data_IF_527498364087
#
_entry.id   IF_527498364087
#
_cell.length_a   1.000
_cell.length_b   1.000
_cell.length_c   1.000
_cell.angle_alpha   90.00
_cell.angle_beta   90.00
_cell.angle_gamma   90.00
#
_symmetry.space_group_name_H-M   'P 1'
#
loop_
_entity.id
_entity.type
_entity.pdbx_description
1 polymer ?
#
# COMPACT_ATOMS: atom_id res chain seq x y z
N UNK A 1 16.46 6.18 -12.42
CA UNK A 1 16.27 6.76 -11.37
C UNK A 1 16.59 8.41 -11.18
N UNK A 2 15.36 9.00 -10.81
CA UNK A 2 15.62 10.60 -10.91
C UNK A 2 15.92 10.90 -9.31
N UNK A 3 17.44 10.98 -9.38
CA UNK A 3 17.21 12.05 -7.84
C UNK A 3 17.08 13.27 -7.73
N UNK A 4 16.29 13.82 -6.87
CA UNK A 4 16.18 15.86 -6.83
C UNK A 4 17.05 15.33 -5.40
N UNK A 5 18.38 16.34 -5.34
CA UNK A 5 19.08 16.90 -4.45
C UNK A 5 18.22 17.90 -3.73
N UNK A 6 18.02 17.85 -3.06
CA UNK A 6 17.60 18.91 -1.59
C UNK A 6 18.15 18.66 -0.67
N UNK A 7 19.11 19.88 -0.37
CA UNK A 7 20.16 19.69 0.72
C UNK A 7 19.38 19.38 1.99
N UNK A 8 19.95 18.23 2.68
CA UNK A 8 19.93 17.20 3.82
C UNK A 8 19.36 15.95 3.75
N UNK A 9 19.52 15.47 3.42
CA UNK A 9 19.02 13.28 3.45
C UNK A 9 18.38 13.19 2.35
N UNK A 10 18.54 11.89 1.70
CA UNK A 10 17.29 11.53 0.89
C UNK A 10 16.23 10.93 1.43
N UNK A 11 15.24 11.80 1.92
CA UNK A 11 13.67 11.67 1.82
C UNK A 11 13.15 11.05 0.76
N UNK A 12 13.00 9.84 0.77
CA UNK A 12 12.22 9.42 -0.25
C UNK A 12 10.53 9.42 -0.22
N UNK A 13 10.20 10.85 -0.94
CA UNK A 13 8.92 10.97 -1.01
C UNK A 13 8.07 10.42 -2.15
N UNK A 14 7.28 9.06 -1.42
CA UNK A 14 6.11 7.83 -1.74
C UNK A 14 5.28 7.89 -2.65
N UNK A 15 5.32 9.82 -2.65
CA UNK A 15 3.57 10.09 -3.26
C UNK A 15 3.58 9.41 -4.32
N UNK A 16 3.99 8.75 -5.05
CA UNK A 16 3.67 7.77 -6.18
C UNK A 16 3.18 6.27 -6.01
N UNK A 17 3.42 5.57 -4.31
CA UNK A 17 3.14 4.60 -4.51
C UNK A 17 2.43 4.90 -3.09
N UNK A 18 1.13 4.63 -3.22
CA UNK A 18 0.24 4.49 -2.11
C UNK A 18 -0.31 3.18 -1.49
N UNK A 19 0.17 2.64 -0.42
CA UNK A 19 -0.39 1.03 0.20
C UNK A 19 -1.71 1.87 1.24
N UNK A 20 -2.56 1.15 0.63
CA UNK A 20 -4.03 1.41 1.23
C UNK A 20 -4.46 -0.12 1.91
N UNK A 21 -4.82 0.24 3.01
CA UNK A 21 -5.81 -1.46 3.34
C UNK A 21 -7.54 -1.37 3.06
N UNK A 22 -7.81 -2.42 2.77
CA UNK A 22 -9.07 -2.53 2.46
C UNK A 22 -10.14 -2.35 3.85
N UNK A 23 -11.52 -2.05 3.52
CA UNK A 23 -11.88 -1.43 4.05
C UNK A 23 -13.24 -3.07 4.74
N UNK A 24 -12.70 -4.29 3.68
CA UNK A 24 -12.88 -5.38 3.70
C UNK A 24 -12.31 -6.82 2.74
N UNK A 25 -11.80 -7.37 3.47
CA UNK A 25 -10.86 -8.56 2.90
C UNK A 25 -11.74 -8.90 1.59
N UNK A 26 -10.60 -9.39 0.39
CA UNK A 26 -11.38 -9.48 -0.30
C UNK A 26 -10.62 -11.32 -1.14
N UNK A 27 -11.21 -12.10 -1.14
CA UNK A 27 -10.75 -13.47 -1.43
C UNK A 27 -10.72 -13.45 -3.14
N UNK A 28 -9.41 -13.00 -3.70
CA UNK A 28 -8.93 -13.08 -5.19
C UNK A 28 -7.66 -13.71 -4.80
N UNK A 29 -6.86 -13.69 -6.60
CA UNK A 29 -5.84 -14.25 -7.14
C UNK A 29 -4.91 -12.54 -6.53
N UNK A 30 -4.05 -12.82 -5.64
CA UNK A 30 -3.05 -11.57 -5.44
C UNK A 30 -2.23 -11.26 -6.55
N UNK A 31 -1.96 -9.76 -6.59
CA UNK A 31 -1.73 -9.47 -8.12
C UNK A 31 0.37 -9.40 -7.83
N UNK A 32 0.50 -9.99 -7.00
CA UNK A 32 1.72 -9.79 -6.52
C UNK A 32 2.55 -11.48 -6.95
N UNK A 33 1.87 -11.94 -6.27
CA UNK A 33 2.26 -13.38 -5.69
C UNK A 33 1.64 -14.84 -6.94
N UNK A 34 0.70 -14.15 -7.12
CA UNK A 34 -0.11 -14.94 -8.20
C UNK A 34 -1.34 -16.39 -7.21
N UNK A 35 -0.74 -16.15 -5.76
CA UNK A 35 -1.99 -17.39 -5.42
C UNK A 35 -3.19 -16.78 -4.90
N UNK A 36 -4.21 -17.57 -5.01
CA UNK A 36 -5.45 -17.18 -4.61
C UNK A 36 -5.52 -17.39 -2.91
N UNK A 37 -6.28 -16.19 -2.51
CA UNK A 37 -6.34 -15.90 -0.70
C UNK A 37 -7.03 -14.61 -0.76
N UNK A 38 -6.96 -14.16 0.72
CA UNK A 38 -7.78 -12.81 0.92
C UNK A 38 -6.71 -12.17 1.21
N UNK A 39 -6.90 -10.92 0.06
CA UNK A 39 -6.28 -8.99 -0.03
C UNK A 39 -7.00 -8.77 0.72
N UNK A 40 -5.69 -8.03 1.38
CA UNK A 40 -6.06 -6.92 1.94
C UNK A 40 -5.86 -5.56 1.85
N UNK A 41 -4.86 -5.40 0.98
CA UNK A 41 -4.22 -4.02 0.46
C UNK A 41 -4.55 -3.92 -0.53
N UNK A 42 -4.49 -2.18 -1.14
CA UNK A 42 -4.03 -2.12 -2.50
C UNK A 42 -3.13 -1.00 -2.78
N UNK A 43 -2.23 -1.18 -3.40
CA UNK A 43 -1.38 -0.94 -3.98
C UNK A 43 -1.25 0.32 -5.29
N UNK A 44 -2.16 1.62 -5.11
CA UNK A 44 -2.12 1.95 -5.99
C UNK A 44 -0.74 2.85 -6.37
N UNK A 45 -0.76 2.59 -8.05
CA UNK A 45 0.65 3.44 -8.58
C UNK A 45 0.21 4.87 -9.24
N UNK A 46 0.44 5.96 -8.99
CA UNK A 46 0.47 7.34 -9.68
C UNK A 46 2.23 7.14 -10.50
N UNK A 47 1.56 8.58 -11.41
CA UNK A 47 2.79 9.40 -12.48
C UNK A 47 3.54 9.53 -11.29
N UNK A 48 5.09 9.54 -11.92
CA UNK A 48 6.44 10.35 -11.11
C UNK A 48 5.84 11.73 -10.79
N UNK A 49 5.72 12.35 -12.16
CA UNK A 49 5.38 13.80 -12.55
C UNK A 49 4.17 14.42 -11.93
N UNK A 50 3.05 14.15 -13.14
CA UNK A 50 1.79 14.38 -12.67
C UNK A 50 1.16 13.74 -11.32
N UNK A 51 1.91 12.60 -10.77
CA UNK A 51 0.72 12.33 -9.71
C UNK A 51 -0.45 11.63 -10.08
N UNK A 52 -0.89 11.74 -11.39
CA UNK A 52 -2.50 10.82 -12.11
C UNK A 52 -1.71 9.51 -11.86
N UNK A 53 -3.01 8.78 -11.63
CA UNK A 53 -3.01 7.00 -11.74
C UNK A 53 -2.28 6.87 -12.97
N UNK A 54 -1.75 6.25 -13.35
CA UNK A 54 -0.93 5.30 -14.77
C UNK A 54 -1.83 3.78 -15.39
N UNK A 55 -1.42 3.06 -14.46
CA UNK A 55 -1.69 1.55 -15.01
C UNK A 55 -2.97 0.69 -13.83
N UNK A 56 -2.96 1.08 -12.73
CA UNK A 56 -4.20 0.66 -11.80
C UNK A 56 -3.60 0.55 -10.85
N UNK A 57 -4.09 -0.40 -9.84
CA UNK A 57 -4.19 -0.62 -8.50
C UNK A 57 -3.67 -2.23 -7.99
N UNK A 58 -2.99 -2.49 -7.36
CA UNK A 58 -2.29 -4.23 -7.26
C UNK A 58 -3.28 -4.43 -5.79
N UNK A 59 -4.06 -5.64 -6.14
CA UNK A 59 -4.40 -5.77 -4.95
C UNK A 59 -3.40 -7.30 -4.46
N UNK A 60 -3.21 -7.08 -2.84
CA UNK A 60 -2.39 -7.43 -1.94
C UNK A 60 -2.76 -8.34 -0.96
N UNK A 61 -2.45 -9.61 -0.84
CA UNK A 61 -2.18 -10.49 0.39
C UNK A 61 -1.85 -9.87 1.28
N UNK A 62 -1.79 -10.60 2.30
CA UNK A 62 -0.94 -9.85 3.92
C UNK A 62 0.37 -9.95 3.29
N UNK A 63 1.29 -11.06 3.28
CA UNK A 63 2.83 -11.43 3.34
C UNK A 63 2.87 -10.14 1.41
N UNK A 64 2.27 -9.45 0.73
CA UNK A 64 2.71 -9.25 -0.02
C UNK A 64 2.84 -7.73 0.18
N UNK A 65 1.31 -7.57 0.43
CA UNK A 65 1.23 -6.08 0.95
C UNK A 65 2.38 -5.39 2.29
N UNK A 66 2.96 -6.68 3.60
CA UNK A 66 3.70 -6.28 4.54
C UNK A 66 5.09 -5.94 4.08
N UNK A 67 5.44 -6.90 2.98
CA UNK A 67 6.65 -6.33 2.14
C UNK A 67 6.64 -5.10 1.36
N UNK A 68 5.38 -4.96 0.98
CA UNK A 68 5.46 -3.30 0.06
C UNK A 68 5.51 -2.43 1.14
N UNK A 69 4.88 -2.41 2.48
CA UNK A 69 4.68 -1.57 3.48
C UNK A 69 6.08 -1.40 4.15
N UNK A 70 7.30 -2.71 4.14
CA UNK A 70 9.07 -2.46 4.36
C UNK A 70 9.00 -1.43 3.65
N UNK A 71 8.86 -1.71 2.16
CA UNK A 71 9.32 -1.00 1.21
C UNK A 71 9.56 0.52 0.99
N UNK A 72 8.20 0.91 1.09
CA UNK A 72 7.44 2.04 1.71
C UNK A 72 7.75 2.76 2.62
N UNK A 73 8.46 2.50 3.92
CA UNK A 73 8.25 2.29 5.33
C UNK A 73 7.05 2.96 5.71
N UNK A 74 5.83 2.10 5.19
CA UNK A 74 4.37 3.00 5.73
C UNK A 74 3.75 1.72 6.65
N UNK A 75 3.89 2.33 8.08
CA UNK A 75 3.28 1.31 8.89
C UNK A 75 2.01 0.27 8.21
N UNK A 76 1.77 -0.83 8.49
CA UNK A 76 0.52 -1.51 8.05
C UNK A 76 0.23 -2.42 8.92
N UNK A 77 -0.99 -2.37 9.62
CA UNK A 77 -1.49 -3.23 10.35
C UNK A 77 -2.17 -4.35 9.92
N UNK A 78 -2.62 -5.45 9.88
CA UNK A 78 -4.07 -6.48 9.72
C UNK A 78 -4.98 -6.56 10.14
N UNK A 79 -5.03 -6.32 11.70
CA UNK A 79 -5.32 -5.98 13.19
C UNK A 79 -6.01 -5.21 13.15
N UNK A 80 -7.49 -5.04 12.88
CA UNK A 80 -8.56 -4.19 13.48
C UNK A 80 -9.07 -4.29 14.82
N UNK A 81 -7.97 -3.12 15.55
CA UNK A 81 -8.72 -2.96 17.16
C UNK A 81 -10.02 -1.88 17.34
N UNK A 82 -11.18 -2.39 17.02
CA UNK A 82 -12.37 -1.23 17.29
C UNK A 82 -12.03 -0.25 18.57
N UNK A 83 -11.32 0.67 18.31
CA UNK A 83 -11.07 1.50 19.59
C UNK A 83 -11.90 2.22 20.55
N UNK A 84 -13.49 2.55 19.50
CA UNK A 84 -14.26 2.94 19.49
C UNK A 84 -15.48 1.64 19.67
N UNK A 85 -16.16 0.89 20.65
CA UNK A 85 -17.46 0.19 20.92
C UNK A 85 -17.98 1.19 22.06
N UNK A 86 -19.24 1.76 21.98
CA UNK A 86 -20.33 1.90 22.75
C UNK A 86 -21.70 1.50 22.97
N UNK A 87 -22.25 0.76 23.66
CA UNK A 87 -23.70 -0.01 23.53
C UNK A 87 -24.36 1.44 24.33
N UNK A 88 -24.90 2.56 23.31
CA UNK A 88 -26.25 2.94 23.49
C UNK A 88 -27.37 1.88 23.37
#
# INVERSE_FOLDING_TARGET
MVYIMEKGGFKLKHDCLCLEQFAQTIYKKCECCGRVRDNFFRLNIKDARTKSMIVGSFDLCKECGQNFGDILKVPISTERTVDDFSFE
#
